data_IF_437991836841
#
_entry.id   IF_437991836841
#
_cell.length_a   1.000
_cell.length_b   1.000
_cell.length_c   1.000
_cell.angle_alpha   90.00
_cell.angle_beta   90.00
_cell.angle_gamma   90.00
#
_symmetry.space_group_name_H-M   'P 1'
#
loop_
_entity.id
_entity.type
_entity.pdbx_description
1 polymer ?
#
# COMPACT_ATOMS: atom_id res chain seq x y z
N UNK A 1 5.80 -12.67 -30.92
CA UNK A 1 6.93 -12.86 -30.04
C UNK A 1 5.86 -12.50 -28.91
N UNK A 2 5.84 -13.29 -28.27
CA UNK A 2 5.16 -13.09 -26.83
C UNK A 2 5.85 -12.34 -25.80
N UNK A 3 5.64 -11.31 -25.44
CA UNK A 3 5.93 -11.00 -23.84
C UNK A 3 5.70 -11.71 -22.46
N UNK A 4 6.25 -12.82 -22.46
CA UNK A 4 6.47 -13.04 -21.12
C UNK A 4 6.86 -11.92 -20.13
N UNK A 5 6.39 -11.85 -19.22
CA UNK A 5 5.96 -11.30 -18.30
C UNK A 5 6.46 -12.15 -17.50
N UNK A 6 7.97 -11.45 -17.16
CA UNK A 6 8.80 -12.63 -15.57
C UNK A 6 7.94 -11.46 -14.75
N UNK A 7 7.31 -12.14 -14.33
CA UNK A 7 7.18 -11.72 -12.58
C UNK A 7 8.23 -11.98 -11.94
N UNK A 8 9.11 -10.81 -11.39
CA UNK A 8 9.90 -11.05 -10.67
C UNK A 8 9.64 -11.42 -9.02
N UNK A 9 9.45 -13.04 -8.97
CA UNK A 9 9.37 -13.69 -7.92
C UNK A 9 10.44 -13.03 -7.09
N UNK A 10 10.25 -12.23 -5.76
CA UNK A 10 10.94 -12.13 -4.77
C UNK A 10 10.80 -13.22 -4.50
N UNK A 11 12.37 -13.73 -3.96
CA UNK A 11 12.92 -14.85 -3.46
C UNK A 11 12.02 -14.86 -2.03
N UNK A 12 11.43 -16.29 -1.96
CA UNK A 12 10.11 -16.60 -0.95
C UNK A 12 11.74 -16.35 0.69
N UNK A 13 11.67 -15.40 1.12
CA UNK A 13 12.18 -15.42 2.64
C UNK A 13 11.20 -16.23 3.29
N UNK A 14 12.44 -17.32 3.85
CA UNK A 14 11.94 -18.19 4.58
C UNK A 14 9.96 -18.23 5.53
N UNK A 15 9.86 -19.35 5.26
CA UNK A 15 8.19 -19.59 6.40
C UNK A 15 7.63 -19.08 5.69
N UNK A 16 5.98 -19.28 5.42
CA UNK A 16 4.70 -18.65 5.45
C UNK A 16 4.04 -18.31 6.46
N UNK A 17 4.74 -19.01 7.75
CA UNK A 17 4.39 -18.15 8.88
C UNK A 17 4.57 -16.47 9.37
N UNK A 18 5.38 -16.16 8.52
CA UNK A 18 5.56 -14.41 9.32
C UNK A 18 4.70 -13.31 8.20
N UNK A 19 3.74 -14.16 7.59
CA UNK A 19 2.65 -13.05 6.86
C UNK A 19 1.68 -11.96 8.04
N UNK A 20 1.37 -11.17 7.88
CA UNK A 20 0.54 -9.88 8.77
C UNK A 20 -0.98 -10.61 8.56
N UNK A 21 -1.44 -10.38 9.43
CA UNK A 21 -2.48 -11.47 9.52
C UNK A 21 -3.53 -10.71 8.59
N UNK A 22 -3.82 -10.02 8.15
CA UNK A 22 -4.87 -9.43 7.01
C UNK A 22 -4.18 -10.37 6.04
N UNK A 23 -3.06 -10.79 5.15
CA UNK A 23 -2.66 -11.57 4.30
C UNK A 23 -2.97 -12.63 4.01
N UNK A 24 -3.07 -13.22 5.68
CA UNK A 24 -3.66 -14.84 6.57
C UNK A 24 -4.60 -14.91 6.03
N UNK A 25 -5.73 -13.94 7.01
CA UNK A 25 -6.77 -13.88 6.68
C UNK A 25 -7.83 -13.89 5.53
N UNK A 26 -7.28 -14.02 4.45
CA UNK A 26 -8.01 -14.45 2.73
C UNK A 26 -6.55 -14.70 1.59
N UNK A 27 -6.51 -15.88 1.78
CA UNK A 27 -5.59 -16.37 0.92
C UNK A 27 -5.74 -15.47 -0.61
N UNK A 28 -7.25 -14.72 -1.15
CA UNK A 28 -7.25 -14.23 -2.38
C UNK A 28 -7.42 -12.78 -2.56
N UNK A 29 -7.09 -12.41 -1.03
CA UNK A 29 -6.59 -10.99 -0.86
C UNK A 29 -5.51 -10.45 -1.61
N UNK A 30 -4.22 -11.16 -1.88
CA UNK A 30 -3.13 -10.38 -2.79
C UNK A 30 -3.70 -10.64 -4.44
N UNK A 31 -5.07 -10.58 -4.95
CA UNK A 31 -5.17 -11.06 -6.57
C UNK A 31 -5.89 -9.33 -6.48
N UNK A 32 -6.36 -9.01 -5.40
CA UNK A 32 -7.89 -7.32 -5.44
C UNK A 32 -6.97 -6.39 -4.93
N UNK A 33 -5.91 -6.06 -4.24
CA UNK A 33 -5.58 -5.03 -3.01
C UNK A 33 -3.61 -5.64 -3.18
N UNK A 34 -3.49 -4.24 -3.48
CA UNK A 34 -1.93 -4.57 -3.56
C UNK A 34 -1.91 -3.02 -2.20
N UNK A 35 -0.29 -3.47 -1.40
CA UNK A 35 0.00 -2.47 -0.23
C UNK A 35 0.98 -1.89 -0.74
N UNK A 36 0.64 -0.71 -0.34
CA UNK A 36 2.13 0.39 -0.86
C UNK A 36 2.74 0.58 0.59
N UNK A 37 4.06 0.98 0.43
CA UNK A 37 4.88 1.02 1.54
C UNK A 37 4.59 2.77 1.75
N UNK A 38 4.24 3.33 3.47
CA UNK A 38 4.09 4.78 3.69
C UNK A 38 5.40 4.98 2.77
N UNK A 39 6.88 5.29 3.01
CA UNK A 39 7.93 6.02 2.55
C UNK A 39 7.64 5.96 1.11
N UNK A 40 7.22 5.55 0.30
CA UNK A 40 6.81 5.79 -1.27
C UNK A 40 5.61 7.08 -1.13
N UNK A 41 4.80 6.98 -0.52
CA UNK A 41 4.14 8.73 0.03
C UNK A 41 4.94 9.30 -0.46
N UNK A 42 6.25 9.81 -0.19
CA UNK A 42 6.83 10.90 0.15
C UNK A 42 7.45 10.99 -1.52
N UNK A 43 7.81 9.74 -1.81
CA UNK A 43 8.45 10.12 -3.48
C UNK A 43 7.31 10.56 -4.26
N UNK A 44 6.00 10.53 -4.04
CA UNK A 44 5.13 10.74 -5.00
C UNK A 44 4.56 12.34 -5.40
N UNK A 45 4.17 12.43 -6.63
CA UNK A 45 4.10 13.68 -6.69
C UNK A 45 2.52 14.12 -6.45
N UNK A 46 2.03 15.28 -5.96
CA UNK A 46 0.81 15.71 -5.83
C UNK A 46 0.49 16.19 -7.15
N UNK A 47 -1.18 15.90 -7.75
CA UNK A 47 -1.71 14.63 -6.97
C UNK A 47 -1.16 13.65 -6.65
N UNK A 48 -1.43 12.64 -5.95
CA UNK A 48 -1.05 11.17 -5.78
C UNK A 48 -1.24 10.26 -7.26
N UNK A 49 -0.78 9.69 -7.70
CA UNK A 49 -0.94 9.06 -8.91
C UNK A 49 -1.64 7.66 -8.44
N UNK A 50 -2.52 7.53 -9.61
CA UNK A 50 -3.71 5.86 -9.62
C UNK A 50 -2.70 4.89 -9.33
N UNK A 51 -3.22 3.64 -8.45
CA UNK A 51 -2.23 2.64 -8.18
C UNK A 51 -1.64 2.06 -9.01
N UNK A 52 -2.42 2.21 -10.62
CA UNK A 52 -1.88 1.03 -11.87
C UNK A 52 -0.66 1.82 -12.53
N UNK A 53 -0.55 3.36 -12.49
CA UNK A 53 0.86 4.45 -12.72
C UNK A 53 1.84 4.10 -11.95
N UNK A 54 1.87 3.52 -10.62
CA UNK A 54 2.90 2.89 -9.69
C UNK A 54 3.98 1.64 -9.93
N UNK A 55 4.95 2.00 -9.65
CA UNK A 55 6.00 1.03 -9.87
C UNK A 55 6.06 0.02 -8.81
N UNK A 56 6.42 -0.86 -9.25
CA UNK A 56 5.84 -2.44 -8.25
C UNK A 56 6.75 -2.07 -7.33
N UNK A 57 7.90 -1.82 -7.52
CA UNK A 57 8.76 -1.11 -6.11
C UNK A 57 7.70 -0.65 -4.83
N UNK A 58 7.03 0.51 -5.36
CA UNK A 58 6.08 0.84 -4.62
C UNK A 58 4.91 -0.23 -3.55
N UNK A 59 5.52 -1.27 -3.61
CA UNK A 59 4.40 -2.11 -3.53
C UNK A 59 5.39 -3.29 -2.46
N UNK A 60 4.81 -3.99 -1.51
CA UNK A 60 5.35 -5.01 -0.66
C UNK A 60 3.98 -5.90 0.11
N UNK A 61 4.28 -7.14 0.19
CA UNK A 61 3.13 -7.45 0.66
C UNK A 61 3.86 -7.40 2.69
N UNK A 62 2.90 -7.06 3.25
CA UNK A 62 2.96 -6.54 4.36
C UNK A 62 2.97 -8.24 5.94
N UNK A 63 4.85 -7.97 6.11
CA UNK A 63 4.77 -9.10 7.33
C UNK A 63 4.14 -9.16 8.53
N UNK A 64 4.37 -9.51 9.38
CA UNK A 64 3.72 -9.64 10.79
C UNK A 64 3.86 -8.91 11.98
N UNK A 65 5.29 -8.17 12.06
CA UNK A 65 5.31 -7.05 12.76
C UNK A 65 5.08 -5.47 11.64
N UNK A 66 4.81 -5.39 10.27
CA UNK A 66 4.25 -4.73 9.46
C UNK A 66 2.77 -3.60 10.37
N UNK A 67 2.50 -2.55 10.40
CA UNK A 67 1.27 -1.61 10.76
C UNK A 67 0.42 -1.45 9.11
N UNK A 68 -0.64 -1.92 9.31
CA UNK A 68 -1.54 -2.07 7.79
C UNK A 68 -2.39 -0.57 8.28
N UNK A 69 -2.31 0.05 7.23
CA UNK A 69 -3.33 1.09 7.41
C UNK A 69 -4.42 0.93 6.35
N UNK A 70 -5.65 1.25 6.30
CA UNK A 70 -6.46 1.28 5.67
C UNK A 70 -7.32 2.82 5.81
N UNK A 71 -7.02 3.72 4.83
CA UNK A 71 -7.86 4.68 4.05
C UNK A 71 -8.56 5.17 3.44
N UNK A 72 -10.01 5.20 3.75
CA UNK A 72 -11.24 5.30 2.73
C UNK A 72 -12.44 6.79 2.98
N UNK A 73 -12.89 6.88 2.09
CA UNK A 73 -14.14 7.90 2.26
C UNK A 73 -15.79 7.37 1.86
N UNK A 74 -16.32 8.09 2.04
CA UNK A 74 -17.79 7.98 2.08
C UNK A 74 -18.07 8.36 0.59
N UNK A 75 -19.28 6.86 -0.17
CA UNK A 75 -19.26 7.10 -1.14
C UNK A 75 -19.48 8.31 -1.60
N UNK A 76 -19.92 9.10 -1.02
CA UNK A 76 -20.81 10.39 -1.65
C UNK A 76 -20.00 11.52 -1.80
N UNK A 77 -18.83 11.58 -2.05
CA UNK A 77 -17.55 12.11 -2.19
C UNK A 77 -16.77 11.54 -2.84
N UNK A 78 -17.31 11.09 -3.95
CA UNK A 78 -16.69 10.34 -4.99
C UNK A 78 -15.78 10.97 -6.55
N UNK A 79 -14.98 12.09 -5.77
CA UNK A 79 -13.60 13.01 -6.61
C UNK A 79 -12.89 11.90 -6.02
N UNK A 80 -12.37 10.35 -7.11
CA UNK A 80 -11.23 9.95 -7.39
C UNK A 80 -11.12 10.18 -9.25
N UNK A 81 -9.71 10.93 -9.39
CA UNK A 81 -8.66 10.77 -8.70
C UNK A 81 -8.84 12.28 -7.51
N UNK A 82 -7.77 13.03 -6.72
CA UNK A 82 -8.12 13.68 -6.24
C UNK A 82 -7.21 15.15 -6.89
N UNK A 83 -7.31 16.11 -8.01
CA UNK A 83 -6.65 16.33 -8.71
C UNK A 83 -6.19 17.96 -8.46
N UNK A 84 -6.75 18.61 -6.85
CA UNK A 84 -6.25 19.50 -6.40
C UNK A 84 -5.14 19.18 -4.92
N UNK A 85 -5.03 18.21 -4.90
CA UNK A 85 -4.20 17.19 -4.30
C UNK A 85 -4.37 17.64 -2.68
N UNK A 86 -5.77 17.92 -2.18
CA UNK A 86 -5.95 18.31 -0.84
C UNK A 86 -6.00 17.16 -0.13
N UNK A 87 -6.39 16.19 -0.63
CA UNK A 87 -6.33 14.72 0.28
C UNK A 87 -5.13 14.19 0.67
N UNK A 88 -3.81 14.64 0.12
CA UNK A 88 -2.43 14.64 0.30
C UNK A 88 -1.86 14.65 1.85
N UNK A 89 -2.59 16.05 2.33
CA UNK A 89 -2.34 16.78 3.61
C UNK A 89 -2.74 15.42 4.45
N UNK A 90 -4.56 15.97 4.49
CA UNK A 90 -5.09 14.94 5.41
C UNK A 90 -4.42 13.50 5.63
N UNK A 91 -4.00 12.90 4.70
CA UNK A 91 -3.60 11.11 4.77
C UNK A 91 -2.46 11.03 4.64
N UNK A 92 -1.16 12.23 5.21
CA UNK A 92 0.05 11.91 5.17
C UNK A 92 0.12 12.70 6.89
N UNK A 93 -1.21 13.21 7.48
CA UNK A 93 -1.31 13.55 9.06
C UNK A 93 -1.94 12.13 9.64
N UNK A 94 -2.77 12.22 8.94
CA UNK A 94 -3.13 10.64 9.71
C UNK A 94 -2.25 8.90 9.50
N UNK A 95 -1.43 9.21 8.83
CA UNK A 95 -0.56 8.25 8.37
C UNK A 95 0.75 8.94 9.79
N UNK A 96 1.10 9.70 9.90
CA UNK A 96 1.81 10.47 11.23
C UNK A 96 1.43 10.16 12.14
N UNK A 97 -0.10 10.58 12.65
CA UNK A 97 -0.41 10.43 13.88
C UNK A 97 -0.19 8.61 14.34
N UNK A 98 -0.73 7.97 12.87
CA UNK A 98 -0.79 6.35 13.43
C UNK A 98 0.84 6.10 13.69
N UNK A 99 1.91 6.43 13.07
CA UNK A 99 3.08 6.03 13.10
C UNK A 99 3.40 6.37 14.70
N UNK A 100 3.33 7.57 15.80
CA UNK A 100 3.35 8.10 16.85
C UNK A 100 2.38 7.06 17.52
N UNK A 101 1.54 6.86 17.55
CA UNK A 101 0.45 5.73 18.38
C UNK A 101 1.18 4.76 18.64
N UNK A 102 1.57 3.94 17.05
CA UNK A 102 1.45 2.53 17.18
C UNK A 102 3.06 1.98 17.52
N UNK A 103 3.79 3.22 16.84
CA UNK A 103 5.05 2.91 17.39
C UNK A 103 5.65 1.55 16.03
N UNK A 104 5.01 1.41 14.94
CA UNK A 104 5.59 0.06 14.01
C UNK A 104 7.10 0.14 13.44
N UNK A 105 7.52 -1.04 13.72
CA UNK A 105 9.41 -1.52 13.69
C UNK A 105 9.19 -1.71 12.25
N UNK A 106 8.70 -1.50 11.51
CA UNK A 106 8.85 -1.13 10.01
C UNK A 106 7.26 -0.31 8.98
#
# INVERSE_FOLDING_TARGET
AEHLFLDVEETPSADARDWHAVVSALPTLGQCVRFVREGSFKELSVPWPRQQDLLSSCFKKPQHEDLVVAVSHGWQYQAHPDPIGTKHEVITGMLHDAIQVHQPVG
#
